data_IF_711605307260
#
_entry.id   IF_711605307260
#
_cell.length_a   1.000
_cell.length_b   1.000
_cell.length_c   1.000
_cell.angle_alpha   90.00
_cell.angle_beta   90.00
_cell.angle_gamma   90.00
#
_symmetry.space_group_name_H-M   'P 1'
#
loop_
_entity.id
_entity.type
_entity.pdbx_description
1 polymer ?
#
# COMPACT_ATOMS: atom_id res chain seq x y z
N UNK A 1 22.12 6.60 14.32
CA UNK A 1 22.29 5.81 13.23
C UNK A 1 20.76 5.28 12.88
N UNK A 2 20.45 5.55 11.58
CA UNK A 2 19.37 4.71 11.08
C UNK A 2 19.34 3.04 11.01
N UNK A 3 18.66 2.70 11.84
CA UNK A 3 18.54 1.19 11.44
C UNK A 3 18.27 0.75 10.82
N UNK A 4 18.62 -0.62 10.10
CA UNK A 4 18.36 -0.72 8.51
C UNK A 4 16.95 -0.95 8.64
N UNK A 5 16.19 -1.28 7.39
CA UNK A 5 14.81 -0.95 7.19
C UNK A 5 14.72 -2.19 5.91
N UNK A 6 14.15 -3.17 6.48
CA UNK A 6 13.26 -3.90 5.71
C UNK A 6 11.88 -3.69 5.17
N UNK A 7 11.37 -4.26 4.25
CA UNK A 7 10.10 -4.37 4.05
C UNK A 7 9.79 -5.63 3.27
N UNK A 8 8.66 -6.35 4.05
CA UNK A 8 7.93 -7.43 3.41
C UNK A 8 6.57 -7.19 3.28
N UNK A 9 6.03 -7.71 2.18
CA UNK A 9 4.95 -7.12 2.12
C UNK A 9 4.25 -8.34 1.19
N UNK A 10 2.78 -8.36 2.28
CA UNK A 10 1.77 -9.84 2.01
C UNK A 10 1.00 -9.79 0.55
N UNK A 11 1.41 -10.75 -0.32
CA UNK A 11 0.74 -10.89 -1.69
C UNK A 11 -0.13 -12.05 -2.36
N UNK A 12 -0.28 -13.28 -0.85
CA UNK A 12 0.03 -14.52 -1.51
C UNK A 12 -1.92 -14.98 -1.86
N UNK A 13 -2.77 -13.95 -0.93
CA UNK A 13 -4.10 -14.16 -1.06
C UNK A 13 -4.94 -14.85 -2.21
N UNK A 14 -5.72 -15.42 -2.04
CA UNK A 14 -6.45 -16.00 -3.47
C UNK A 14 -7.49 -14.99 -4.29
N UNK A 15 -7.72 -13.82 -3.34
CA UNK A 15 -8.31 -12.76 -3.64
C UNK A 15 -9.95 -13.27 -4.48
N UNK A 16 -10.54 -14.27 -3.94
CA UNK A 16 -11.66 -14.50 -4.61
C UNK A 16 -12.89 -13.99 -5.10
N UNK A 17 -13.10 -12.32 -4.06
CA UNK A 17 -14.18 -11.85 -4.35
C UNK A 17 -13.83 -11.00 -5.47
N UNK A 18 -12.74 -10.70 -5.84
CA UNK A 18 -12.82 -10.32 -7.31
C UNK A 18 -13.35 -10.48 -8.71
N UNK A 19 -13.42 -12.33 -8.32
CA UNK A 19 -13.82 -12.70 -9.71
C UNK A 19 -13.05 -12.75 -10.52
N UNK A 20 -11.89 -12.80 -10.65
CA UNK A 20 -11.04 -12.78 -11.52
C UNK A 20 -9.67 -13.48 -11.48
N UNK A 21 -9.17 -13.91 -13.11
CA UNK A 21 -8.23 -15.30 -13.04
C UNK A 21 -6.87 -14.09 -12.69
N UNK A 22 -6.75 -13.12 -12.79
CA UNK A 22 -5.79 -12.17 -12.30
C UNK A 22 -5.38 -11.89 -10.79
N UNK A 23 -4.71 -12.14 -10.25
CA UNK A 23 -4.02 -12.17 -8.51
C UNK A 23 -4.70 -10.82 -8.35
N UNK A 24 -5.14 -10.74 -7.40
CA UNK A 24 -5.92 -9.38 -6.66
C UNK A 24 -4.70 -8.32 -7.14
N UNK A 25 -3.80 -8.29 -6.53
CA UNK A 25 -2.79 -7.72 -6.09
C UNK A 25 -1.67 -6.77 -7.80
N UNK A 26 -2.19 -7.25 -8.68
CA UNK A 26 -2.16 -7.33 -9.73
C UNK A 26 -3.16 -6.62 -10.65
N UNK A 27 -4.51 -6.20 -9.72
CA UNK A 27 -5.63 -5.23 -10.14
C UNK A 27 -4.60 -3.65 -10.21
N UNK A 28 -5.16 -3.15 -11.53
CA UNK A 28 -4.88 -1.69 -11.58
C UNK A 28 -5.65 -0.74 -11.25
N UNK A 29 -5.21 0.39 -10.61
CA UNK A 29 -5.56 1.94 -9.94
C UNK A 29 -4.51 2.72 -10.68
N UNK A 30 -5.19 3.83 -11.28
CA UNK A 30 -4.26 4.66 -11.87
C UNK A 30 -3.41 4.57 -12.36
N UNK A 31 -2.86 3.47 -13.35
CA UNK A 31 -1.82 3.01 -14.18
C UNK A 31 -1.20 2.15 -13.91
N UNK A 32 -0.85 1.69 -12.39
CA UNK A 32 -0.06 0.58 -11.83
C UNK A 32 -1.33 -0.01 -11.11
N UNK A 33 0.13 -1.42 -10.36
CA UNK A 33 -0.72 -2.67 -9.84
C UNK A 33 -0.95 -1.90 -8.31
N UNK A 34 -1.89 -2.49 -7.45
CA UNK A 34 -2.09 -2.68 -5.73
C UNK A 34 -0.45 -2.81 -5.81
N UNK A 35 -0.20 -4.40 -6.33
CA UNK A 35 1.04 -4.55 -5.43
C UNK A 35 2.64 -2.97 -6.05
N UNK A 36 2.33 -2.93 -7.31
CA UNK A 36 3.41 -1.54 -7.65
C UNK A 36 3.50 -0.05 -7.16
N UNK A 37 1.84 0.05 -6.43
CA UNK A 37 2.11 1.21 -5.62
C UNK A 37 2.47 0.75 -3.93
N UNK A 38 2.55 -0.18 -3.61
CA UNK A 38 3.24 -0.38 -2.16
C UNK A 38 4.54 -0.62 -2.40
N UNK A 39 4.80 -1.44 -3.04
CA UNK A 39 6.15 -1.46 -3.55
C UNK A 39 7.00 0.30 -3.81
N UNK A 40 6.14 1.14 -4.71
CA UNK A 40 6.48 2.34 -4.30
C UNK A 40 7.23 3.09 -3.56
N UNK A 41 6.09 3.00 -2.48
CA UNK A 41 5.90 3.37 -0.84
C UNK A 41 7.33 2.92 -0.42
N UNK A 42 7.42 1.41 -0.45
CA UNK A 42 8.61 0.86 0.11
C UNK A 42 9.58 1.65 -0.48
N UNK A 43 10.12 2.15 -1.50
CA UNK A 43 11.30 1.75 -2.17
C UNK A 43 11.38 3.77 -1.55
N UNK A 44 10.33 4.30 -1.71
CA UNK A 44 10.19 5.79 -1.12
C UNK A 44 10.83 5.68 0.56
N UNK A 45 11.12 5.01 1.22
CA UNK A 45 11.20 4.67 2.23
C UNK A 45 12.79 4.43 2.35
N UNK A 46 13.27 3.73 1.70
CA UNK A 46 14.59 3.41 1.16
C UNK A 46 14.86 2.36 2.08
N UNK A 47 13.29 1.25 1.85
CA UNK A 47 13.94 -0.33 2.59
C UNK A 47 14.14 -0.81 1.57
N UNK A 48 15.30 -1.50 2.31
CA UNK A 48 16.26 -2.66 1.51
C UNK A 48 16.86 -4.24 2.30
N UNK A 49 16.11 -4.81 2.09
CA UNK A 49 15.64 -5.99 0.81
C UNK A 49 13.94 -5.40 0.73
N UNK A 50 13.06 -5.35 -0.60
CA UNK A 50 11.71 -5.55 -0.24
C UNK A 50 11.49 -6.76 -0.89
N UNK A 51 10.61 -7.86 0.14
CA UNK A 51 10.17 -9.03 -0.33
C UNK A 51 8.91 -9.31 -0.08
N UNK A 52 8.28 -9.19 -1.41
CA UNK A 52 7.14 -9.73 -1.59
C UNK A 52 6.63 -10.96 -1.34
N UNK A 53 5.86 -11.17 -0.69
CA UNK A 53 5.52 -12.57 0.02
C UNK A 53 4.16 -13.23 -1.26
N UNK A 54 4.52 -14.25 -1.91
CA UNK A 54 3.13 -14.59 -3.31
C UNK A 54 3.07 -15.85 -2.97
N UNK A 55 2.15 -16.06 -3.62
CA UNK A 55 1.41 -17.55 -3.16
C UNK A 55 0.44 -17.91 -4.51
N UNK A 56 -0.72 -17.65 -4.57
CA UNK A 56 -1.92 -18.06 -5.64
C UNK A 56 -1.11 -16.77 -6.89
N UNK A 57 -0.93 -17.37 -8.13
CA UNK A 57 -0.61 -16.69 -9.27
C UNK A 57 1.12 -16.42 -9.02
N UNK A 58 2.03 -16.62 -8.22
CA UNK A 58 3.11 -16.47 -7.58
C UNK A 58 4.17 -15.75 -9.21
N UNK A 59 3.85 -16.97 -10.15
CA UNK A 59 4.74 -16.49 -11.62
C UNK A 59 3.68 -15.25 -12.00
N UNK A 60 2.90 -14.71 -11.82
CA UNK A 60 2.27 -13.64 -12.82
C UNK A 60 2.48 -13.06 -12.07
N UNK A 61 2.54 -12.68 -10.80
CA UNK A 61 3.32 -11.50 -10.14
C UNK A 61 5.16 -11.28 -10.17
N UNK A 62 5.27 -12.55 -10.36
CA UNK A 62 7.22 -12.31 -10.49
C UNK A 62 7.18 -11.33 -11.45
N UNK A 63 6.42 -11.72 -12.94
CA UNK A 63 6.59 -11.58 -14.45
C UNK A 63 6.33 -10.42 -14.64
N UNK A 64 5.17 -9.93 -13.69
CA UNK A 64 4.68 -8.14 -13.85
C UNK A 64 5.67 -7.36 -12.63
N UNK A 65 6.17 -7.67 -11.66
CA UNK A 65 7.06 -7.13 -11.04
C UNK A 65 8.49 -7.40 -11.45
N UNK A 66 9.14 -7.51 -12.81
CA UNK A 66 9.87 -8.06 -13.64
C UNK A 66 11.11 -6.50 -13.20
N UNK A 67 12.01 -6.34 -13.25
CA UNK A 67 12.91 -5.39 -13.35
C UNK A 67 12.73 -4.45 -11.65
N UNK A 68 12.00 -4.46 -10.82
CA UNK A 68 12.36 -3.98 -9.55
C UNK A 68 13.17 -5.30 -9.05
N UNK A 69 13.87 -4.08 -7.98
CA UNK A 69 14.66 -4.48 -6.68
C UNK A 69 14.24 -5.44 -5.68
N UNK A 70 13.96 -6.81 -6.30
CA UNK A 70 12.27 -7.29 -5.28
C UNK A 70 12.78 -8.68 -5.02
N UNK A 71 13.20 -9.61 -3.49
CA UNK A 71 13.64 -10.86 -3.28
C UNK A 71 12.02 -11.42 -3.11
N UNK A 72 11.54 -12.43 -3.81
CA UNK A 72 10.54 -12.69 -3.75
C UNK A 72 10.22 -14.16 -2.53
N UNK A 73 9.27 -14.02 -1.93
CA UNK A 73 10.09 -15.44 -1.03
C UNK A 73 8.27 -16.03 -1.55
N UNK A 74 7.94 -17.10 -1.06
CA UNK A 74 6.80 -18.32 -1.89
C UNK A 74 6.37 -19.09 -0.47
N UNK A 75 5.03 -18.39 -0.03
CA UNK A 75 3.90 -19.06 0.48
C UNK A 75 2.94 -20.28 -0.09
N UNK A 76 3.96 -21.36 0.32
CA UNK A 76 2.92 -22.63 -0.91
C UNK A 76 1.44 -23.21 -0.81
N UNK A 77 1.73 -23.02 0.93
CA UNK A 77 0.08 -22.92 1.77
C UNK A 77 -0.42 -22.22 2.51
N UNK A 78 -1.95 -21.77 1.63
CA UNK A 78 -2.38 -20.09 2.73
C UNK A 78 -2.65 -20.60 3.94
N UNK A 79 -1.35 -20.97 4.73
CA UNK A 79 -1.95 -20.87 6.59
C UNK A 79 -2.12 -19.78 7.57
N UNK A 80 -2.32 -18.58 6.82
CA UNK A 80 -2.37 -17.84 7.41
C UNK A 80 -1.20 -16.43 7.43
N UNK A 81 -1.73 -15.29 8.14
CA UNK A 81 -0.58 -13.84 7.68
C UNK A 81 0.81 -14.28 8.40
N UNK A 82 0.22 -14.91 9.86
CA UNK A 82 1.88 -15.53 10.58
C UNK A 82 2.84 -16.25 9.61
N UNK A 83 2.04 -17.44 8.95
CA UNK A 83 3.02 -17.96 8.14
C UNK A 83 3.55 -17.25 6.78
N UNK A 84 2.91 -16.38 6.20
CA UNK A 84 2.84 -15.84 5.65
C UNK A 84 4.32 -14.91 5.82
N UNK A 85 4.22 -14.16 6.63
CA UNK A 85 5.61 -13.37 7.30
C UNK A 85 6.53 -14.37 7.49
N UNK A 86 6.58 -15.90 7.99
CA UNK A 86 7.66 -16.43 8.20
C UNK A 86 8.15 -17.26 7.16
N UNK A 87 7.80 -17.18 6.04
CA UNK A 87 7.83 -17.86 5.13
C UNK A 87 9.38 -16.79 3.86
N UNK A 88 9.19 -15.58 4.90
CA UNK A 88 10.31 -14.37 4.63
C UNK A 88 11.34 -14.39 5.04
N UNK A 89 11.42 -15.17 5.95
CA UNK A 89 12.64 -15.20 7.03
C UNK A 89 14.01 -15.59 6.35
N UNK A 90 13.99 -16.26 5.25
CA UNK A 90 15.03 -16.97 4.73
C UNK A 90 15.42 -15.65 3.75
N UNK A 91 14.65 -15.25 2.79
CA UNK A 91 14.91 -13.77 2.20
C UNK A 91 15.22 -12.85 2.61
N UNK A 92 15.17 -12.50 4.07
CA UNK A 92 15.72 -11.93 5.05
C UNK A 92 17.66 -11.76 4.77
N UNK A 93 17.78 -13.55 5.36
CA UNK A 93 18.99 -13.99 5.11
C UNK A 93 20.40 -12.64 5.96
N UNK A 94 19.50 -13.41 7.61
CA UNK A 94 19.97 -12.77 8.71
C UNK A 94 20.07 -11.13 8.98
N UNK A 95 19.33 -10.46 8.23
CA UNK A 95 18.96 -9.40 8.42
C UNK A 95 18.84 -9.04 9.96
N UNK A 96 19.17 -7.72 10.32
CA UNK A 96 19.08 -6.87 11.87
C UNK A 96 18.60 -5.93 11.60
N UNK A 97 17.66 -5.57 11.96
CA UNK A 97 16.85 -4.03 12.21
C UNK A 97 15.80 -3.95 11.85
N UNK A 98 14.91 -3.20 11.50
CA UNK A 98 13.16 -2.89 11.86
C UNK A 98 12.94 -3.66 10.16
N UNK A 99 11.55 -4.14 10.72
CA UNK A 99 10.90 -4.97 9.24
C UNK A 99 9.54 -4.40 9.23
N UNK A 100 9.03 -3.62 8.35
CA UNK A 100 8.19 -2.91 8.13
C UNK A 100 7.24 -3.91 7.13
N UNK A 101 6.10 -4.32 7.57
CA UNK A 101 5.21 -5.27 7.05
C UNK A 101 4.32 -4.59 6.46
N UNK A 102 4.11 -4.96 5.56
CA UNK A 102 2.48 -4.11 4.64
C UNK A 102 1.85 -5.37 3.58
N UNK A 103 0.87 -4.64 3.25
CA UNK A 103 -0.45 -5.55 2.69
C UNK A 103 -0.26 -5.03 1.29
N UNK A 104 0.06 -5.96 0.54
CA UNK A 104 -0.08 -5.66 -1.25
C UNK A 104 -1.17 -5.09 -1.79
N UNK A 105 -2.38 -5.14 -0.84
CA UNK A 105 -3.64 -4.70 -1.21
C UNK A 105 -3.93 -2.97 -0.82
N UNK A 106 -2.97 -3.10 -0.11
CA UNK A 106 -3.43 -1.49 0.71
C UNK A 106 -2.59 -0.63 -0.04
N UNK A 107 -3.35 0.31 -1.23
CA UNK A 107 -2.47 1.02 -2.08
C UNK A 107 -2.02 2.70 -1.64
N UNK A 108 -2.97 2.64 -1.10
CA UNK A 108 -3.88 4.51 -0.17
C UNK A 108 -2.45 4.76 0.58
N UNK A 109 -1.57 4.17 1.51
CA UNK A 109 -0.95 4.23 2.90
C UNK A 109 -0.01 5.56 1.89
N UNK A 110 -0.19 6.57 2.71
CA UNK A 110 1.08 7.60 2.58
C UNK A 110 2.73 7.38 2.95
N UNK A 111 3.89 7.73 2.23
CA UNK A 111 5.19 7.78 2.98
C UNK A 111 5.18 8.30 4.36
N UNK A 112 4.14 9.68 4.16
CA UNK A 112 4.82 10.30 5.70
C UNK A 112 4.00 9.54 6.84
N UNK A 113 3.21 8.51 6.71
CA UNK A 113 2.38 7.50 7.73
C UNK A 113 3.44 6.62 7.89
N UNK A 114 3.50 6.43 6.96
CA UNK A 114 5.26 4.94 7.69
C UNK A 114 5.88 5.89 7.96
N UNK A 115 6.48 6.96 7.80
CA UNK A 115 7.91 7.92 8.55
C UNK A 115 7.42 8.00 9.84
N UNK A 116 5.60 8.70 9.87
CA UNK A 116 5.45 8.88 11.32
C UNK A 116 5.29 7.13 12.42
N UNK A 117 5.08 6.16 11.74
CA UNK A 117 5.23 4.93 12.25
C UNK A 117 6.82 4.39 12.71
N UNK A 118 7.67 4.62 11.67
CA UNK A 118 9.10 4.15 12.07
C UNK A 118 9.61 5.33 12.88
N UNK A 119 9.75 6.63 12.98
CA UNK A 119 9.85 7.21 13.62
C UNK A 119 9.17 7.42 15.05
N UNK A 120 7.94 6.75 15.63
CA UNK A 120 6.85 6.23 16.53
C UNK A 120 8.03 5.12 17.18
N UNK A 121 8.15 3.93 16.46
CA UNK A 121 8.61 2.64 16.44
C UNK A 121 10.38 3.18 17.65
N UNK A 122 10.94 3.52 16.70
CA UNK A 122 12.46 3.66 17.18
C UNK A 122 12.17 4.95 18.38
N UNK A 123 11.67 5.82 18.45
CA UNK A 123 11.47 6.85 19.71
C UNK A 123 11.09 6.15 20.86
N UNK A 124 10.02 5.11 20.87
CA UNK A 124 9.85 3.82 22.03
C UNK A 124 10.75 3.28 21.88
N UNK A 125 11.04 2.53 21.28
CA UNK A 125 12.34 1.55 21.44
C UNK A 125 11.45 0.10 21.43
N UNK A 126 10.34 -0.06 20.60
CA UNK A 126 9.33 -1.02 20.75
C UNK A 126 10.16 -2.37 19.57
N UNK A 127 9.38 -3.43 20.36
CA UNK A 127 9.53 -4.44 19.16
C UNK A 127 8.39 -4.50 18.58
N UNK A 128 7.38 -4.34 18.66
CA UNK A 128 6.40 -4.46 17.52
C UNK A 128 5.45 -2.72 17.39
N UNK A 129 5.37 -2.70 16.50
CA UNK A 129 4.08 -0.85 16.61
C UNK A 129 3.47 -1.17 15.22
N UNK A 130 2.07 -1.51 15.74
CA UNK A 130 0.77 -1.64 14.86
C UNK A 130 0.47 -0.08 14.68
N UNK A 131 0.25 0.26 13.12
CA UNK A 131 -0.51 1.13 12.54
C UNK A 131 -1.95 0.89 13.01
N UNK A 132 -2.49 1.90 13.49
CA UNK A 132 -4.16 1.72 13.55
C UNK A 132 -4.51 2.69 13.37
N UNK A 133 -6.29 2.42 13.02
CA UNK A 133 -7.31 3.31 12.90
C UNK A 133 -8.40 3.20 13.57
N UNK A 134 -9.44 4.39 13.48
CA UNK A 134 -10.61 4.55 14.07
C UNK A 134 -11.81 4.21 12.50
N UNK A 135 -12.87 3.21 12.66
CA UNK A 135 -13.47 3.27 11.83
C UNK A 135 -14.70 3.70 12.48
N UNK A 136 -16.06 3.84 11.83
CA UNK A 136 -17.07 4.00 12.03
C UNK A 136 -18.38 2.26 11.66
N UNK A 137 -17.40 1.68 10.49
CA UNK A 137 -17.92 0.18 10.52
C UNK A 137 -16.65 -0.11 10.01
N UNK A 138 -16.04 -0.85 11.87
CA UNK A 138 -15.54 -2.03 11.73
C UNK A 138 -15.15 -2.78 11.06
N UNK A 139 -16.31 -3.54 10.61
CA UNK A 139 -16.69 -4.94 10.23
C UNK A 139 -15.56 -5.50 9.12
N UNK A 140 -15.23 -6.67 9.09
CA UNK A 140 -14.29 -7.36 8.29
C UNK A 140 -12.64 -6.92 8.73
N UNK A 141 -12.43 -6.40 10.09
CA UNK A 141 -11.15 -5.91 10.42
C UNK A 141 -11.04 -6.44 11.76
N UNK A 142 -9.54 -7.14 12.21
CA UNK A 142 -9.53 -7.26 13.63
C UNK A 142 -9.27 -5.99 14.52
N UNK A 143 -9.62 -6.19 15.71
CA UNK A 143 -9.72 -5.41 17.09
C UNK A 143 -9.02 -5.15 17.57
N UNK A 144 -8.62 -4.20 17.78
CA UNK A 144 -7.44 -3.75 18.89
C UNK A 144 -7.90 -3.37 20.50
N UNK A 145 -7.51 -4.63 21.40
CA UNK A 145 -8.07 -4.67 22.62
C UNK A 145 -6.55 -3.97 23.37
N UNK A 146 -7.20 -2.89 24.14
CA UNK A 146 -6.33 -2.12 25.09
C UNK A 146 -6.60 -2.63 26.37
N UNK A 147 -5.86 -3.09 27.36
CA UNK A 147 -5.83 -2.85 28.70
C UNK A 147 -4.87 -1.61 29.27
N UNK A 148 -4.90 -1.88 30.24
CA UNK A 148 -4.31 -0.44 31.33
C UNK A 148 -2.71 0.05 30.76
N UNK A 149 -1.89 -0.76 29.86
CA UNK A 149 -0.77 -0.77 29.88
C UNK A 149 -0.32 -0.26 28.12
N UNK A 150 -1.93 -0.20 27.69
CA UNK A 150 -1.34 0.16 26.29
C UNK A 150 -2.28 -1.02 24.99
N UNK A 151 -1.84 -1.43 24.44
CA UNK A 151 -2.12 -2.32 23.27
C UNK A 151 -2.17 -3.30 24.30
N UNK A 152 -2.89 -4.90 24.66
CA UNK A 152 -2.91 -5.75 24.78
C UNK A 152 -2.64 -7.25 24.02
N UNK A 153 -3.88 -6.95 23.15
CA UNK A 153 -4.06 -8.01 22.49
C UNK A 153 -4.91 -7.23 20.88
N UNK A 154 -4.44 -8.54 20.02
CA UNK A 154 -5.82 -7.46 18.83
C UNK A 154 -6.55 -9.31 18.86
N UNK A 155 -8.15 -9.27 17.81
CA UNK A 155 -8.92 -10.35 18.23
C UNK A 155 -9.54 -9.62 16.25
N UNK A 156 -9.44 -11.06 15.88
CA UNK A 156 -10.26 -11.20 14.54
C UNK A 156 -11.55 -10.86 14.54
N UNK A 157 -12.52 -10.48 13.42
CA UNK A 157 -13.39 -10.04 13.43
C UNK A 157 -14.84 -11.73 13.79
N UNK A 158 -14.05 -13.11 13.28
CA UNK A 158 -14.45 -14.05 13.66
C UNK A 158 -14.37 -14.41 14.72
N UNK A 159 -13.30 -14.14 15.54
CA UNK A 159 -12.79 -14.98 16.68
C UNK A 159 -13.72 -13.85 18.24
N UNK A 160 -14.07 -12.77 17.52
CA UNK A 160 -14.36 -11.33 18.32
C UNK A 160 -15.74 -11.81 19.06
N UNK A 161 -15.76 -11.87 20.26
CA UNK A 161 -17.50 -11.36 21.36
C UNK A 161 -17.86 -10.00 20.95
N UNK A 162 -19.47 -10.00 21.23
CA UNK A 162 -20.05 -9.10 20.87
C UNK A 162 -19.95 -7.51 21.59
N UNK A 163 -19.09 -7.80 22.74
CA UNK A 163 -18.23 -6.29 23.54
C UNK A 163 -17.00 -5.94 22.25
N UNK A 164 -16.45 -7.49 21.95
CA UNK A 164 -15.07 -6.85 21.49
C UNK A 164 -15.13 -6.12 19.97
N UNK A 165 -16.23 -6.42 19.14
CA UNK A 165 -16.87 -6.09 17.91
C UNK A 165 -17.47 -4.82 17.73
N UNK A 166 -17.40 -4.39 19.04
CA UNK A 166 -18.23 -2.46 19.07
C UNK A 166 -16.89 -1.91 19.05
N UNK A 167 -15.66 -2.35 19.50
CA UNK A 167 -14.53 -1.53 19.38
C UNK A 167 -13.99 -1.05 17.90
N UNK A 168 -14.24 0.03 17.65
CA UNK A 168 -13.62 1.08 16.73
C UNK A 168 -12.53 0.92 15.95
N UNK A 169 -11.36 0.56 16.96
CA UNK A 169 -10.33 0.84 16.92
C UNK A 169 -9.65 -0.17 15.96
N UNK A 170 -9.21 -0.29 14.84
CA UNK A 170 -8.57 -1.22 13.96
C UNK A 170 -7.42 -2.03 14.18
N UNK A 171 -7.22 -2.94 13.46
CA UNK A 171 -6.03 -3.29 12.93
C UNK A 171 -6.06 -3.12 11.56
N UNK A 172 -5.09 -2.41 11.14
CA UNK A 172 -4.55 -1.92 9.55
C UNK A 172 -4.13 -3.36 8.63
N UNK A 173 -3.28 -4.03 9.56
CA UNK A 173 -2.79 -5.07 8.77
C UNK A 173 -0.82 -4.74 8.40
N UNK A 174 -0.84 -3.36 8.89
CA UNK A 174 0.69 -2.69 8.81
C UNK A 174 1.35 -2.86 9.97
N UNK A 175 2.43 -3.28 9.94
CA UNK A 175 3.56 -3.33 11.79
C UNK A 175 4.96 -2.84 10.85
N UNK A 176 5.51 -2.60 12.70
CA UNK A 176 7.08 -2.56 12.24
C UNK A 176 7.18 -3.61 13.19
N UNK A 177 8.26 -4.12 13.16
CA UNK A 177 8.66 -5.40 13.76
C UNK A 177 10.21 -5.12 14.00
N UNK A 178 10.74 -5.42 15.83
CA UNK A 178 12.20 -5.47 15.12
C UNK A 178 12.68 -7.14 14.72
N UNK A 179 13.77 -6.77 13.69
CA UNK A 179 13.78 -8.33 13.50
C UNK A 179 15.26 -8.46 14.22
N UNK A 180 15.57 -10.01 15.02
CA UNK A 180 14.86 -11.23 14.35
C UNK A 180 13.50 -11.53 15.44
N UNK A 181 13.60 -10.69 16.39
CA UNK A 181 12.57 -11.00 17.55
C UNK A 181 11.24 -11.36 16.97
N UNK A 182 10.35 -10.70 15.76
CA UNK A 182 9.52 -11.18 16.03
C UNK A 182 9.23 -12.17 15.30
N UNK A 183 10.71 -12.94 14.45
CA UNK A 183 10.49 -14.45 14.15
C UNK A 183 10.64 -16.03 15.13
N UNK A 184 11.16 -14.84 16.04
CA UNK A 184 10.89 -15.88 17.41
C UNK A 184 9.52 -16.16 18.31
N UNK A 185 9.08 -14.96 18.26
CA UNK A 185 7.78 -15.08 18.47
C UNK A 185 6.94 -15.24 17.61
N UNK A 186 6.83 -15.80 16.42
CA UNK A 186 5.96 -16.17 15.40
C UNK A 186 6.57 -17.85 15.44
N UNK A 187 7.09 -18.71 15.82
CA UNK A 187 7.32 -19.71 16.17
C UNK A 187 6.42 -20.36 16.97
N UNK A 188 6.52 -19.35 18.27
CA UNK A 188 5.58 -20.07 19.44
C UNK A 188 4.22 -20.00 19.30
N UNK A 189 3.12 -18.83 17.76
CA UNK A 189 2.31 -18.71 17.69
C UNK A 189 1.33 -20.41 17.21
N UNK A 190 0.08 -20.30 17.37
CA UNK A 190 -0.39 -21.53 17.38
C UNK A 190 -1.34 -20.94 16.20
N UNK A 191 -2.48 -21.92 16.18
CA UNK A 191 -3.11 -22.20 15.10
C UNK A 191 -5.10 -22.39 15.65
N UNK A 192 -4.94 -22.48 16.99
CA UNK A 192 -6.10 -22.75 17.43
C UNK A 192 -7.14 -21.64 17.49
N UNK A 193 -7.82 -21.14 16.59
CA UNK A 193 -8.48 -20.24 16.12
C UNK A 193 -9.81 -21.24 15.39
N UNK A 194 -11.10 -19.92 15.03
CA UNK A 194 -11.66 -20.65 13.96
C UNK A 194 -11.52 -20.80 12.52
N UNK A 195 -10.16 -20.40 12.22
CA UNK A 195 -10.11 -20.42 10.71
C UNK A 195 -8.74 -21.54 10.95
N UNK A 196 -8.58 -22.04 11.81
CA UNK A 196 -7.25 -22.86 12.10
C UNK A 196 -5.87 -22.31 11.14
N UNK A 197 -6.18 -20.96 11.26
CA UNK A 197 -4.50 -20.08 10.61
C UNK A 197 -3.75 -19.91 11.72
N UNK A 198 -2.38 -19.60 11.34
CA UNK A 198 -1.46 -19.02 12.14
C UNK A 198 -1.22 -17.45 11.73
N UNK A 199 -2.35 -16.84 13.08
CA UNK A 199 -2.61 -15.13 12.81
C UNK A 199 -1.75 -14.33 13.31
N UNK A 200 -0.95 -13.40 12.25
CA UNK A 200 0.07 -12.58 12.85
C UNK A 200 -0.60 -11.46 13.49
N UNK A 201 -1.54 -11.58 13.83
CA UNK A 201 -2.31 -11.03 14.99
C UNK A 201 -2.18 -11.40 16.68
N UNK A 202 -1.68 -12.73 16.64
CA UNK A 202 -1.44 -12.89 17.96
C UNK A 202 0.22 -12.70 18.05
N UNK A 203 0.91 -11.77 17.14
CA UNK A 203 2.43 -11.53 17.77
C UNK A 203 2.79 -10.95 18.47
N UNK A 204 1.15 -9.83 18.73
CA UNK A 204 1.01 -9.15 19.74
C UNK A 204 1.22 -9.06 21.17
N UNK A 205 -0.15 -10.12 21.51
CA UNK A 205 -0.21 -11.17 23.11
C UNK A 205 1.15 -11.81 22.83
N UNK A 206 1.81 -12.42 22.12
CA UNK A 206 2.95 -13.35 22.51
C UNK A 206 4.25 -11.90 22.75
N UNK A 207 4.46 -11.09 22.05
CA UNK A 207 5.04 -10.00 22.54
C UNK A 207 4.76 -9.57 24.00
N UNK A 208 3.63 -9.31 24.16
CA UNK A 208 3.74 -8.55 25.63
C UNK A 208 3.88 -9.90 26.55
N UNK A 209 3.39 -11.05 26.14
CA UNK A 209 3.89 -12.11 27.30
C UNK A 209 5.38 -12.41 27.49
N UNK A 210 5.75 -12.04 26.57
CA UNK A 210 7.37 -12.04 26.73
C UNK A 210 8.08 -11.17 27.24
N UNK A 211 7.44 -9.87 27.79
CA UNK A 211 7.50 -9.17 28.44
C UNK A 211 8.31 -7.65 27.32
N UNK A 212 8.22 -7.79 25.91
CA UNK A 212 8.49 -6.76 24.91
C UNK A 212 7.37 -5.90 24.94
N UNK A 213 8.27 -4.51 24.81
CA UNK A 213 7.31 -3.21 24.81
C UNK A 213 6.26 -3.51 23.05
N UNK A 214 5.26 -3.00 23.21
CA UNK A 214 4.50 -2.88 22.30
C UNK A 214 3.84 -2.14 22.13
N UNK A 215 3.79 -1.35 21.11
CA UNK A 215 2.76 0.16 20.56
C UNK A 215 2.26 -0.12 19.82
N UNK A 216 1.38 1.29 19.48
CA UNK A 216 0.52 1.52 18.48
C UNK A 216 0.59 2.45 17.94
N UNK A 217 0.01 3.53 16.84
CA UNK A 217 0.14 4.81 15.95
C UNK A 217 -1.54 5.00 15.16
N UNK A 218 -2.07 5.31 16.06
CA UNK A 218 -3.13 5.64 15.48
C UNK A 218 -3.25 6.51 14.17
N UNK A 219 -3.57 6.29 12.99
CA UNK A 219 -3.77 7.26 12.11
C UNK A 219 -4.90 8.33 11.85
N UNK A 220 -4.67 9.29 11.66
CA UNK A 220 -5.76 10.31 11.68
C UNK A 220 -6.87 9.81 9.95
N UNK A 221 -6.51 9.63 9.20
CA UNK A 221 -7.50 9.25 8.33
C UNK A 221 -6.97 7.45 7.58
N UNK A 222 -8.38 7.36 7.82
CA UNK A 222 -8.62 5.47 7.94
C UNK A 222 -8.45 4.81 6.69
N UNK A 223 -8.91 5.92 5.84
CA UNK A 223 -8.73 5.40 4.35
C UNK A 223 -7.50 5.39 3.54
N UNK A 224 -6.39 5.54 4.16
CA UNK A 224 -4.99 5.47 4.07
C UNK A 224 -5.10 3.72 4.05
N UNK A 225 -5.55 3.09 5.23
CA UNK A 225 -5.40 1.81 5.27
C UNK A 225 -6.31 0.68 5.01
N UNK A 226 -7.44 1.32 3.71
CA UNK A 226 -8.55 0.53 3.46
C UNK A 226 -7.55 -0.72 2.40
N UNK A 227 -8.32 -1.78 2.57
CA UNK A 227 -7.60 -3.00 1.84
C UNK A 227 -8.81 -2.96 0.75
N UNK A 228 -8.12 -3.30 -0.18
CA UNK A 228 -8.90 -3.98 -1.92
C UNK A 228 -9.41 -4.81 -1.24
N UNK A 229 -10.41 -5.97 -1.85
CA UNK A 229 -10.92 -6.93 -1.37
C UNK A 229 -12.01 -7.38 -2.63
N UNK A 230 -12.59 -6.29 -3.77
CA UNK A 230 -13.52 -6.31 -4.49
C UNK A 230 -13.31 -5.46 -5.60
N UNK A 231 -14.23 -5.59 -6.38
CA UNK A 231 -14.67 -4.37 -7.60
C UNK A 231 -14.90 -2.77 -7.15
N UNK A 232 -15.63 -2.86 -6.15
CA UNK A 232 -16.27 -1.47 -5.59
C UNK A 232 -15.28 -0.85 -4.97
N UNK A 233 -14.45 -1.86 -3.91
CA UNK A 233 -13.35 -0.98 -3.08
C UNK A 233 -12.28 -0.56 -4.61
N UNK A 234 -12.09 -1.33 -5.13
CA UNK A 234 -11.06 -0.91 -6.49
C UNK A 234 -11.31 0.41 -7.09
N UNK A 235 -12.48 1.03 -7.58
CA UNK A 235 -12.81 1.99 -7.65
C UNK A 235 -12.72 2.91 -7.38
N UNK A 236 -13.46 2.69 -5.72
CA UNK A 236 -13.48 3.61 -5.04
C UNK A 236 -11.73 4.13 -4.60
N UNK A 237 -10.57 3.70 -4.59
CA UNK A 237 -9.08 3.48 -3.98
C UNK A 237 -8.84 4.10 -5.38
N UNK A 238 -9.29 3.65 -6.63
CA UNK A 238 -8.64 4.66 -7.86
C UNK A 238 -9.38 5.74 -7.93
N UNK A 239 -10.73 6.11 -7.60
CA UNK A 239 -11.29 7.60 -7.46
C UNK A 239 -10.20 8.07 -6.48
N UNK A 240 -10.31 7.84 -4.73
CA UNK A 240 -8.85 8.43 -4.62
C UNK A 240 -7.97 8.97 -4.25
N UNK A 241 -6.83 7.77 -5.01
CA UNK A 241 -5.91 8.16 -6.07
C UNK A 241 -5.76 9.10 -6.75
N UNK A 242 -6.55 9.26 -7.56
CA UNK A 242 -7.02 10.03 -8.78
C UNK A 242 -7.03 11.81 -8.02
N UNK A 243 -8.03 11.33 -6.89
CA UNK A 243 -7.87 13.18 -6.47
C UNK A 243 -6.63 13.50 -5.74
N UNK A 244 -6.17 12.62 -5.15
CA UNK A 244 -4.68 12.97 -4.52
C UNK A 244 -3.42 13.34 -5.50
N UNK A 245 -3.41 13.35 -6.45
CA UNK A 245 -2.69 12.97 -7.91
C UNK A 245 -3.29 14.61 -8.60
N UNK A 246 -4.29 14.60 -8.75
CA UNK A 246 -4.97 16.28 -9.27
C UNK A 246 -4.75 17.27 -8.30
N UNK A 247 -5.17 16.80 -7.06
CA UNK A 247 -4.56 18.38 -6.19
C UNK A 247 -3.20 18.60 -5.71
N UNK A 248 -2.11 17.25 -6.24
CA UNK A 248 -1.04 17.84 -6.57
C UNK A 248 -0.28 18.61 -7.78
N UNK A 249 -0.95 18.28 -8.64
CA UNK A 249 -1.10 19.21 -9.52
C UNK A 249 -1.12 20.47 -9.49
N UNK A 250 -2.24 20.30 -9.31
CA UNK A 250 -3.54 21.60 -8.72
C UNK A 250 -2.55 22.96 -7.76
N UNK A 251 -2.17 21.95 -7.20
CA UNK A 251 -0.58 22.62 -6.03
C UNK A 251 0.54 23.37 -6.67
N UNK A 252 0.59 23.01 -7.64
CA UNK A 252 2.20 22.97 -8.34
C UNK A 252 2.01 23.77 -9.35
N UNK A 253 0.54 24.92 -9.81
CA UNK A 253 -0.08 25.51 -10.37
C UNK A 253 -0.49 25.04 -12.02
N UNK A 254 -1.06 23.66 -12.05
CA UNK A 254 -1.91 23.17 -13.20
C UNK A 254 -3.03 23.29 -13.22
N UNK A 255 -3.74 23.88 -14.15
CA UNK A 255 -5.38 24.53 -14.00
C UNK A 255 -6.50 22.86 -14.40
N UNK A 256 -6.87 22.27 -13.47
CA UNK A 256 -7.61 21.24 -13.98
C UNK A 256 -9.14 21.69 -14.21
N UNK A 257 -9.95 21.95 -15.47
CA UNK A 257 -11.57 22.42 -15.15
C UNK A 257 -12.38 21.21 -14.68
N UNK A 258 -12.07 20.25 -14.77
CA UNK A 258 -12.51 18.67 -13.67
C UNK A 258 -11.47 18.16 -13.33
N UNK A 259 -11.36 18.24 -12.01
CA UNK A 259 -10.54 17.39 -11.86
C UNK A 259 -11.55 15.40 -11.26
N UNK A 260 -12.64 15.90 -11.45
CA UNK A 260 -13.20 14.34 -11.42
C UNK A 260 -13.19 13.64 -12.63
N UNK A 261 -13.52 14.47 -13.80
CA UNK A 261 -13.30 13.84 -14.85
C UNK A 261 -11.65 13.57 -15.49
N UNK A 262 -10.37 14.26 -14.86
CA UNK A 262 -9.40 14.24 -15.24
C UNK A 262 -8.57 12.80 -14.62
N UNK A 263 -8.00 12.23 -15.74
CA UNK A 263 -6.82 10.98 -15.52
C UNK A 263 -5.37 10.91 -15.52
N UNK A 264 -4.96 11.26 -14.67
CA UNK A 264 -3.22 11.47 -14.24
C UNK A 264 -2.54 10.36 -13.70
N UNK A 265 -1.94 9.42 -14.56
CA UNK A 265 -0.84 8.40 -13.68
C UNK A 265 -0.02 8.92 -13.10
N UNK A 266 0.69 8.44 -12.09
CA UNK A 266 1.42 8.99 -11.09
C UNK A 266 2.60 9.32 -11.50
N UNK A 267 3.19 8.81 -12.65
CA UNK A 267 4.67 9.19 -13.20
C UNK A 267 4.05 10.40 -13.96
N UNK A 268 3.31 11.19 -14.71
CA UNK A 268 2.77 12.05 -15.50
C UNK A 268 3.70 13.42 -14.74
N UNK A 269 4.28 14.23 -15.54
CA UNK A 269 4.54 15.75 -14.87
C UNK A 269 4.16 16.67 -16.08
N UNK A 270 3.83 17.47 -15.54
CA UNK A 270 2.93 18.62 -15.89
C UNK A 270 3.66 19.84 -15.73
N UNK A 271 4.06 20.76 -16.61
CA UNK A 271 4.78 22.11 -16.03
C UNK A 271 3.66 23.18 -15.87
N UNK A 272 3.86 24.39 -14.85
CA UNK A 272 2.69 25.24 -14.44
C UNK A 272 2.32 26.06 -15.45
N UNK A 273 1.30 26.45 -15.05
CA UNK A 273 0.02 27.02 -15.73
C UNK A 273 -0.19 27.05 -17.45
N UNK A 274 -0.34 25.31 -17.00
CA UNK A 274 -0.65 24.33 -18.38
C UNK A 274 -2.28 23.91 -18.10
N UNK A 275 -3.34 23.71 -18.46
CA UNK A 275 -4.67 23.95 -18.65
C UNK A 275 -4.93 22.98 -19.40
N UNK A 276 -6.07 21.92 -18.54
CA UNK A 276 -6.19 20.56 -18.79
C UNK A 276 -8.22 20.83 -18.54
N UNK A 277 -8.36 19.97 -19.55
CA UNK A 277 -9.83 20.23 -20.07
C UNK A 277 -10.33 18.85 -19.36
N UNK A 278 -11.93 18.66 -19.45
CA UNK A 278 -12.25 17.48 -18.95
C UNK A 278 -12.04 16.21 -19.80
N UNK A 279 -12.45 15.22 -19.26
CA UNK A 279 -12.08 13.82 -19.95
C UNK A 279 -10.86 13.64 -20.61
N UNK A 280 -9.50 14.50 -20.21
CA UNK A 280 -8.12 13.97 -20.69
C UNK A 280 -7.55 13.16 -19.76
N UNK A 281 -6.85 12.20 -20.52
CA UNK A 281 -6.41 10.72 -19.82
C UNK A 281 -4.46 10.90 -20.09
N UNK A 282 -3.82 11.25 -19.13
CA UNK A 282 -2.54 11.52 -19.36
C UNK A 282 -1.89 10.35 -18.87
N UNK A 283 -1.14 9.55 -19.66
CA UNK A 283 -0.55 8.12 -18.90
C UNK A 283 1.11 7.85 -19.36
N UNK A 284 0.96 6.94 -18.14
CA UNK A 284 2.87 6.43 -18.48
C UNK A 284 3.70 7.53 -17.75
N UNK A 285 4.88 7.77 -18.34
CA UNK A 285 6.19 8.25 -18.20
C UNK A 285 5.45 9.79 -18.99
N UNK A 286 4.26 10.13 -19.23
CA UNK A 286 4.03 11.55 -19.87
C UNK A 286 4.44 13.14 -19.20
N UNK A 287 5.43 13.96 -20.08
CA UNK A 287 5.67 14.94 -19.95
C UNK A 287 5.10 16.07 -20.17
N UNK A 288 5.02 16.71 -19.80
CA UNK A 288 4.12 17.99 -20.40
C UNK A 288 5.30 19.39 -20.06
N UNK A 289 5.11 20.05 -20.18
CA UNK A 289 5.79 21.79 -20.67
C UNK A 289 4.93 22.13 -19.91
N UNK A 290 5.35 23.71 -19.81
CA UNK A 290 4.45 25.30 -19.12
C UNK A 290 3.74 25.53 -19.89
N UNK A 291 2.49 26.06 -19.95
CA UNK A 291 1.77 26.88 -20.12
C UNK A 291 0.81 26.10 -22.03
N UNK A 292 0.60 25.11 -21.45
CA UNK A 292 0.04 24.40 -22.79
C UNK A 292 -1.62 23.82 -22.21
N UNK A 293 -2.44 23.67 -23.39
CA UNK A 293 -3.29 24.22 -23.61
C UNK A 293 -3.90 22.08 -23.96
N UNK A 294 -4.40 21.12 -23.13
CA UNK A 294 -4.65 20.03 -23.60
C UNK A 294 -6.56 19.99 -23.31
N UNK A 295 -6.67 19.76 -24.68
CA UNK A 295 -8.20 19.81 -24.97
C UNK A 295 -9.26 18.71 -24.82
N UNK A 296 -10.41 18.85 -24.55
CA UNK A 296 -11.40 17.94 -23.96
C UNK A 296 -11.18 16.32 -24.84
N UNK A 297 -11.13 15.15 -24.10
CA UNK A 297 -11.39 14.01 -24.47
C UNK A 297 -9.41 13.52 -25.16
N UNK A 298 -8.57 13.96 -24.99
CA UNK A 298 -7.69 14.43 -25.36
C UNK A 298 -7.04 12.64 -24.21
N UNK A 299 -6.11 11.62 -25.17
CA UNK A 299 -4.92 10.44 -24.41
C UNK A 299 -3.92 10.72 -24.66
N UNK A 300 -2.43 11.11 -24.00
CA UNK A 300 -1.42 11.06 -24.20
C UNK A 300 -0.54 9.96 -23.44
N UNK A 301 0.12 9.23 -23.74
CA UNK A 301 0.62 7.80 -23.20
C UNK A 301 2.11 8.27 -23.62
N UNK A 302 3.26 8.45 -22.78
CA UNK A 302 4.66 8.10 -22.74
C UNK A 302 5.22 8.88 -23.92
N UNK A 303 4.69 10.08 -23.84
CA UNK A 303 4.82 11.44 -24.80
C UNK A 303 5.42 12.41 -23.76
N UNK A 304 6.48 12.74 -24.47
CA UNK A 304 7.34 14.18 -24.38
C UNK A 304 6.82 15.37 -25.09
N UNK A 305 5.86 16.43 -24.31
CA UNK A 305 5.39 17.73 -24.85
C UNK A 305 6.23 18.80 -24.50
N UNK A 306 6.72 19.87 -25.31
CA UNK A 306 7.39 20.95 -25.08
C UNK A 306 6.29 22.04 -24.01
N UNK A 307 6.93 22.90 -23.96
CA UNK A 307 6.15 24.59 -23.54
C UNK A 307 4.74 24.88 -24.54
N UNK A 308 3.80 25.48 -24.05
CA UNK A 308 2.96 26.16 -24.91
C UNK A 308 2.56 25.54 -25.86
N UNK A 309 2.51 24.13 -26.05
CA UNK A 309 1.31 23.03 -26.76
C UNK A 309 0.18 23.21 -26.81
N UNK A 310 -0.53 23.59 -28.08
CA UNK A 310 -2.02 23.20 -28.01
C UNK A 310 -2.29 21.93 -28.15
N UNK A 311 -2.88 20.99 -27.68
CA UNK A 311 -3.40 19.64 -28.16
C UNK A 311 -4.73 19.12 -28.23
N UNK A 312 -5.39 19.30 -29.47
CA UNK A 312 -6.60 19.51 -29.80
C UNK A 312 -7.73 18.04 -29.26
N UNK A 313 -8.76 19.02 -29.75
CA UNK A 313 -10.03 17.68 -28.65
C UNK A 313 -9.91 16.11 -29.56
N UNK A 314 -10.05 15.67 -28.50
CA UNK A 314 -10.31 14.12 -28.84
C UNK A 314 -8.78 13.31 -29.49
N UNK A 315 -7.53 14.24 -29.75
CA UNK A 315 -5.99 13.77 -30.19
C UNK A 315 -5.93 12.43 -29.17
N UNK A 316 -5.04 10.92 -30.27
CA UNK A 316 -4.62 10.41 -29.32
C UNK A 316 -3.06 9.97 -29.79
N UNK A 317 -2.07 10.69 -27.90
CA UNK A 317 -0.39 10.42 -29.11
C UNK A 317 0.05 9.28 -28.29
N UNK A 318 0.91 8.77 -28.99
CA UNK A 318 1.55 7.90 -27.88
C UNK A 318 3.11 7.96 -28.24
N UNK A 319 3.71 7.51 -27.49
CA UNK A 319 5.45 7.58 -27.51
C UNK A 319 6.02 8.53 -28.46
N UNK A 320 5.55 9.55 -28.58
CA UNK A 320 5.84 10.44 -29.79
C UNK A 320 6.70 12.00 -28.50
N UNK A 321 6.90 12.88 -29.71
CA UNK A 321 8.07 14.07 -28.68
C UNK A 321 7.15 14.90 -29.77
N UNK A 322 6.64 16.19 -29.20
CA UNK A 322 6.01 17.60 -29.75
C UNK A 322 6.78 18.41 -29.50
N UNK A 323 7.03 19.33 -29.98
CA UNK A 323 8.12 20.67 -29.87
C UNK A 323 7.14 21.54 -29.23
N UNK A 324 8.36 22.80 -28.61
CA UNK A 324 7.51 23.69 -28.29
C UNK A 324 6.13 24.78 -29.07
N UNK A 325 5.66 25.57 -28.89
CA UNK A 325 5.19 26.40 -29.39
C UNK A 325 4.24 25.74 -30.93
N UNK A 326 3.46 24.40 -30.86
CA UNK A 326 2.92 23.42 -31.43
C UNK A 326 1.33 23.75 -31.35
#
# INVERSE_FOLDING_TARGET
>A
MSEKLAAVILAAGQGTRMKSSLPKVLHRIVGKSLLGHVVQTAVALDASPIIPVVGHGAEQVRVAMAGQDLRFALQAEQLGTGHALLCAEDALNGFSGDLLLLCGDVPLLHEKTLRALIDHHCQQAACVTILTATMDNPAGYGRIIRGIEGVERIVEEKDADESERQVREINTGIYLFRAPQVFALLKDVDNRNVQGEYYLTDVVAAARQAGERVEALLIDNAEEAMGINDRLQLAEAGKIMRQRINATHQSAGVTLVDPATTYIDPDVSIGSDTLIHPGVHLRGQTRIGSGCEIEPGAVVTDCTIGDKVHIKPGSVLSESTVGNDC
#
